data_IF_246955517047
#
_entry.id   IF_246955517047
#
_cell.length_a   1.000
_cell.length_b   1.000
_cell.length_c   1.000
_cell.angle_alpha   90.00
_cell.angle_beta   90.00
_cell.angle_gamma   90.00
#
_symmetry.space_group_name_H-M   'P 1'
#
loop_
_entity.id
_entity.type
_entity.pdbx_description
1 polymer ?
#
# COMPACT_ATOMS: atom_id res chain seq x y z
N UNK A 1 -6.08 5.58 30.21
CA UNK A 1 -5.06 4.78 29.04
C UNK A 1 -5.82 4.01 27.98
N UNK A 2 -6.02 4.25 26.70
CA UNK A 2 -6.74 3.10 26.28
C UNK A 2 -6.44 2.10 25.94
N UNK A 3 -5.17 1.62 26.50
CA UNK A 3 -5.00 0.01 26.58
C UNK A 3 -5.37 -0.45 27.90
N UNK A 4 -5.35 0.06 29.04
CA UNK A 4 -5.60 -0.32 30.45
C UNK A 4 -6.21 -1.27 30.46
N UNK A 5 -7.34 -1.30 29.70
CA UNK A 5 -9.16 -1.91 29.63
C UNK A 5 -8.60 -3.68 29.00
N UNK A 6 -7.11 -3.62 28.20
CA UNK A 6 -6.85 -4.82 27.87
C UNK A 6 -5.96 -5.45 28.82
N UNK A 7 -5.28 -5.07 29.26
CA UNK A 7 -4.88 -5.38 30.69
C UNK A 7 -5.26 -5.56 32.14
N UNK A 8 -6.12 -5.84 32.14
CA UNK A 8 -7.17 -5.56 33.42
C UNK A 8 -6.25 -6.59 34.47
N UNK A 9 -5.55 -7.49 34.04
CA UNK A 9 -4.43 -8.77 34.98
C UNK A 9 -3.38 -7.46 35.22
N UNK A 10 -3.08 -6.57 34.96
CA UNK A 10 -1.81 -5.84 35.61
C UNK A 10 -1.89 -4.84 36.00
N UNK A 11 -1.29 -4.60 37.23
CA UNK A 11 -0.82 -3.36 38.62
C UNK A 11 -0.77 -2.20 37.59
N UNK A 12 -1.37 -1.05 38.89
CA UNK A 12 -0.85 0.05 37.74
C UNK A 12 0.57 0.89 36.64
N UNK A 13 0.99 0.14 37.97
CA UNK A 13 2.58 0.63 37.40
C UNK A 13 3.36 -0.46 36.57
N UNK A 14 2.42 -1.74 36.28
CA UNK A 14 2.80 -2.62 35.27
C UNK A 14 2.41 -2.20 33.82
N UNK A 15 0.72 -1.82 33.58
CA UNK A 15 0.37 -0.73 33.03
C UNK A 15 1.20 0.34 32.47
N UNK A 16 1.51 1.18 33.06
CA UNK A 16 2.53 2.41 32.22
C UNK A 16 3.52 1.41 32.28
N UNK A 17 4.24 0.64 32.54
CA UNK A 17 5.46 -0.38 31.78
C UNK A 17 5.22 -0.58 30.24
N UNK A 18 3.80 -1.59 30.59
CA UNK A 18 3.37 -2.26 29.22
C UNK A 18 2.89 -0.57 27.81
N UNK A 19 2.43 0.32 28.52
CA UNK A 19 1.98 1.46 28.15
C UNK A 19 3.86 2.14 27.08
N UNK A 20 4.77 2.53 27.79
CA UNK A 20 6.06 2.34 27.73
C UNK A 20 6.56 1.51 27.08
N UNK A 21 6.80 0.31 27.04
CA UNK A 21 7.37 -0.89 26.01
C UNK A 21 6.58 -0.58 24.67
N UNK A 22 4.65 -0.52 24.51
CA UNK A 22 4.38 -0.37 23.21
C UNK A 22 4.46 0.45 22.51
N UNK A 23 5.42 1.64 22.97
CA UNK A 23 5.71 2.48 22.22
C UNK A 23 7.30 2.26 21.74
N UNK A 24 7.99 1.67 22.06
CA UNK A 24 9.62 1.22 21.90
C UNK A 24 9.34 -0.13 21.03
N UNK A 25 9.36 -0.38 19.86
CA UNK A 25 9.58 -1.63 19.08
C UNK A 25 11.06 -2.49 19.41
N UNK A 26 12.49 -1.49 20.55
CA UNK A 26 13.61 -1.99 19.97
C UNK A 26 13.24 -2.96 21.77
N UNK A 27 12.20 -2.72 22.73
CA UNK A 27 12.65 -3.07 24.20
C UNK A 27 12.33 -4.79 23.87
N UNK A 28 13.14 -5.42 24.56
CA UNK A 28 12.82 -6.94 24.54
C UNK A 28 11.54 -7.75 24.73
N UNK A 29 10.83 -7.02 25.90
CA UNK A 29 9.00 -7.60 25.83
C UNK A 29 8.75 -6.68 25.44
N UNK A 30 9.18 -6.11 24.27
CA UNK A 30 7.56 -5.72 22.80
C UNK A 30 6.75 -6.65 22.02
N UNK A 31 7.19 -7.59 21.70
CA UNK A 31 6.53 -8.58 20.99
C UNK A 31 5.77 -9.41 22.00
N UNK A 32 6.08 -9.54 22.98
CA UNK A 32 5.26 -10.14 24.25
C UNK A 32 4.10 -9.45 24.40
N UNK A 33 4.19 -8.31 24.72
CA UNK A 33 3.09 -6.98 25.33
C UNK A 33 2.45 -6.73 24.34
N UNK A 34 2.93 -6.68 22.99
CA UNK A 34 2.03 -6.36 21.47
C UNK A 34 1.49 -7.43 21.24
N UNK A 35 1.69 -8.84 21.57
CA UNK A 35 0.72 -10.14 21.51
C UNK A 35 -0.78 -10.09 22.57
N UNK A 36 0.18 -9.86 23.80
CA UNK A 36 -1.04 -9.84 24.77
C UNK A 36 -2.32 -8.44 24.50
N UNK A 37 -1.77 -7.58 23.65
CA UNK A 37 -2.46 -6.37 23.17
C UNK A 37 -3.34 -6.51 22.23
N UNK A 38 -2.89 -7.39 21.45
CA UNK A 38 -3.27 -7.79 20.12
C UNK A 38 -4.80 -9.05 20.10
N UNK A 39 -4.19 -10.23 20.96
CA UNK A 39 -5.01 -11.02 21.39
C UNK A 39 -6.19 -10.55 22.23
N UNK A 40 -6.47 -9.30 22.64
CA UNK A 40 -7.72 -8.97 23.64
C UNK A 40 -8.15 -7.43 22.57
N UNK A 41 -7.49 -6.75 21.75
CA UNK A 41 -7.74 -5.84 21.25
C UNK A 41 -8.25 -5.80 19.46
N UNK A 42 -9.65 -5.84 19.34
CA UNK A 42 -9.68 -6.14 17.56
C UNK A 42 -9.94 -4.97 17.04
N UNK A 43 -10.09 -3.73 17.59
CA UNK A 43 -9.89 -2.37 16.82
C UNK A 43 -9.28 -1.76 16.42
N UNK A 44 -8.66 -1.53 14.73
CA UNK A 44 -7.51 -0.89 14.62
C UNK A 44 -7.34 0.52 14.74
N UNK A 45 -8.09 1.45 15.46
CA UNK A 45 -8.02 2.75 15.68
C UNK A 45 -7.31 2.57 17.12
N UNK A 46 -7.82 2.16 17.96
CA UNK A 46 -7.15 1.81 18.90
C UNK A 46 -5.88 1.32 19.34
N UNK A 47 -5.53 0.59 18.42
CA UNK A 47 -3.93 0.07 17.95
C UNK A 47 -3.20 1.40 17.59
N UNK A 48 -3.47 2.31 16.71
CA UNK A 48 -2.94 3.09 15.87
C UNK A 48 -2.77 4.15 16.62
N UNK A 49 -3.53 4.48 17.88
CA UNK A 49 -3.60 5.54 18.78
C UNK A 49 -1.96 5.64 19.98
N UNK A 50 -1.46 4.12 19.68
CA UNK A 50 -0.21 3.57 20.42
C UNK A 50 0.62 3.34 19.79
N UNK A 51 0.65 2.96 18.42
CA UNK A 51 1.49 3.13 17.61
C UNK A 51 1.10 3.58 16.19
N UNK A 52 2.28 4.15 15.52
CA UNK A 52 1.70 4.33 14.06
C UNK A 52 1.51 3.60 13.00
N UNK A 53 0.75 3.68 12.27
CA UNK A 53 0.50 2.62 10.90
C UNK A 53 1.65 2.30 10.63
N UNK A 54 2.86 3.04 10.06
CA UNK A 54 3.99 2.85 9.59
C UNK A 54 4.62 1.62 10.28
N UNK A 55 4.76 2.36 11.59
CA UNK A 55 5.61 1.05 12.54
C UNK A 55 4.80 0.02 12.40
N UNK A 56 3.64 0.00 12.68
CA UNK A 56 3.34 -1.16 12.82
C UNK A 56 3.27 -2.61 11.66
N UNK A 57 3.69 -1.85 10.26
CA UNK A 57 3.72 -2.89 9.49
C UNK A 57 5.26 -3.02 9.59
N UNK A 58 6.43 -2.35 9.79
CA UNK A 58 7.45 -2.59 10.06
C UNK A 58 7.86 -3.22 11.11
N UNK A 59 6.97 -3.72 12.27
CA UNK A 59 7.33 -4.66 13.34
C UNK A 59 6.43 -5.89 13.35
N UNK A 60 5.07 -5.51 12.38
CA UNK A 60 4.71 -6.76 12.64
C UNK A 60 5.15 -8.28 12.27
N UNK A 61 6.08 -8.47 11.11
CA UNK A 61 6.89 -9.41 11.09
C UNK A 61 7.27 -10.09 11.83
N UNK A 62 7.49 -9.37 12.80
CA UNK A 62 8.61 -9.91 14.33
C UNK A 62 7.63 -10.21 15.48
N UNK A 63 6.73 -9.74 15.36
CA UNK A 63 5.31 -9.76 16.41
C UNK A 63 4.34 -11.19 15.90
N UNK A 64 3.83 -11.37 14.59
CA UNK A 64 3.55 -12.29 14.07
C UNK A 64 4.07 -13.63 14.21
N UNK A 65 5.69 -13.76 14.07
CA UNK A 65 6.82 -14.80 14.23
C UNK A 65 6.77 -15.16 15.60
N UNK A 66 6.65 -13.90 16.92
CA UNK A 66 6.86 -14.45 18.39
C UNK A 66 5.12 -15.07 18.51
N UNK A 67 4.15 -14.57 17.93
CA UNK A 67 2.70 -15.15 18.53
C UNK A 67 2.70 -16.49 17.74
N UNK A 68 2.83 -16.94 16.77
CA UNK A 68 2.96 -18.17 16.34
C UNK A 68 3.93 -19.21 16.93
N UNK A 69 4.88 -18.91 17.58
CA UNK A 69 5.92 -19.94 18.31
C UNK A 69 5.01 -20.19 19.47
N UNK A 70 4.20 -19.21 19.81
CA UNK A 70 3.51 -19.97 21.69
C UNK A 70 1.97 -20.00 21.25
N UNK A 71 1.26 -19.50 19.96
CA UNK A 71 0.11 -19.91 19.71
C UNK A 71 0.26 -20.37 18.28
N UNK A 72 -0.14 -21.80 17.73
CA UNK A 72 -0.22 -21.73 16.51
C UNK A 72 -1.05 -21.63 16.04
N UNK A 73 -2.88 -21.12 16.19
CA UNK A 73 -3.91 -20.72 15.76
C UNK A 73 -4.44 -19.70 16.44
N UNK A 74 -4.97 -18.71 16.14
CA UNK A 74 -5.50 -17.88 16.88
C UNK A 74 -6.16 -16.47 15.52
N UNK A 75 -7.48 -16.78 16.35
CA UNK A 75 -8.57 -15.77 15.06
C UNK A 75 -8.43 -14.28 15.35
N UNK A 76 -7.47 -13.67 16.17
CA UNK A 76 -7.27 -12.60 16.50
C UNK A 76 -5.82 -11.89 15.84
N UNK A 77 -5.05 -13.45 15.18
CA UNK A 77 -3.90 -12.92 14.79
C UNK A 77 -4.54 -12.96 12.75
N UNK A 78 -5.34 -13.89 12.63
CA UNK A 78 -5.60 -13.90 11.69
C UNK A 78 -6.40 -12.78 10.90
N UNK A 79 -6.99 -11.99 11.93
CA UNK A 79 -7.67 -10.73 12.04
C UNK A 79 -7.04 -9.67 11.94
N UNK A 80 -5.67 -9.47 12.84
CA UNK A 80 -4.58 -8.75 12.42
C UNK A 80 -3.63 -9.03 11.08
N UNK A 81 -3.68 -9.99 10.97
CA UNK A 81 -2.67 -10.44 9.46
C UNK A 81 -3.83 -9.33 8.59
N UNK A 82 -5.07 -9.51 8.19
CA UNK A 82 -6.17 -8.90 7.58
C UNK A 82 -6.07 -7.49 7.33
N UNK A 83 -5.79 -6.60 8.61
CA UNK A 83 -5.53 -5.55 8.45
C UNK A 83 -3.60 -4.93 8.29
N UNK A 84 -2.69 -5.86 8.48
CA UNK A 84 -1.91 -5.84 8.21
C UNK A 84 -1.69 -5.20 6.65
N UNK A 85 -2.22 -6.77 5.66
CA UNK A 85 -1.82 -6.73 4.88
C UNK A 85 -3.03 -5.04 4.07
N UNK A 86 -4.07 -5.02 4.62
CA UNK A 86 -4.83 -3.97 3.94
C UNK A 86 -3.36 -2.20 4.37
N UNK A 87 -3.43 -2.59 5.47
CA UNK A 87 -2.47 -0.88 5.84
C UNK A 87 -1.10 -1.22 4.98
N UNK A 88 -0.82 -2.42 4.74
CA UNK A 88 0.12 -2.65 3.63
C UNK A 88 -0.02 -1.68 2.39
N UNK A 89 -0.78 -2.36 2.11
CA UNK A 89 -1.54 -1.87 0.64
C UNK A 89 -1.39 -0.68 0.61
N UNK A 90 -2.43 0.00 1.75
CA UNK A 90 -2.66 1.71 1.65
C UNK A 90 -1.28 2.27 1.44
N UNK A 91 0.07 1.87 2.63
CA UNK A 91 1.10 2.47 2.30
C UNK A 91 2.06 2.63 1.05
N UNK A 92 2.04 1.10 0.59
CA UNK A 92 2.36 1.04 -1.15
C UNK A 92 1.83 2.06 -2.07
N UNK A 93 0.04 1.99 -1.91
CA UNK A 93 -0.42 3.12 -2.66
C UNK A 93 -0.50 4.28 -2.82
N UNK A 94 -0.08 5.11 -1.04
CA UNK A 94 0.67 6.43 -1.29
C UNK A 94 2.07 6.58 -1.55
N UNK A 95 2.63 5.52 -2.11
CA UNK A 95 4.28 5.39 -2.64
C UNK A 95 4.32 5.69 -4.30
N UNK A 96 2.94 5.01 -4.76
CA UNK A 96 2.63 4.77 -5.67
C UNK A 96 1.94 6.10 -6.77
N UNK A 97 1.80 7.52 -6.16
CA UNK A 97 1.11 8.59 -6.78
C UNK A 97 2.49 9.28 -6.92
N UNK A 98 3.15 9.43 -8.24
CA UNK A 98 3.64 10.66 -9.05
C UNK A 98 2.59 11.41 -9.42
N UNK A 99 1.77 11.67 -9.41
CA UNK A 99 0.50 12.50 -9.63
C UNK A 99 1.02 14.14 -9.72
N UNK A 100 1.74 14.37 -10.99
CA UNK A 100 1.79 15.44 -10.98
C UNK A 100 3.15 15.71 -12.64
N UNK A 101 4.51 15.11 -12.63
CA UNK A 101 5.03 15.33 -13.92
C UNK A 101 4.97 14.41 -14.89
N UNK A 102 5.09 12.99 -14.67
CA UNK A 102 4.39 11.91 -15.63
C UNK A 102 3.05 12.11 -16.17
N UNK A 103 2.07 12.54 -15.71
CA UNK A 103 0.90 12.71 -16.57
C UNK A 103 1.25 13.62 -17.61
N UNK A 104 1.67 14.52 -17.27
CA UNK A 104 2.22 15.54 -18.29
C UNK A 104 2.49 15.74 -19.28
N UNK A 105 3.73 14.67 -18.79
CA UNK A 105 4.81 14.11 -20.09
C UNK A 105 3.60 13.53 -21.11
N UNK A 106 2.64 12.37 -20.39
CA UNK A 106 2.59 11.19 -21.24
C UNK A 106 1.48 12.12 -22.14
N UNK A 107 0.41 12.97 -21.52
CA UNK A 107 -0.95 14.12 -22.33
C UNK A 107 0.52 14.68 -23.27
N UNK A 108 1.69 15.57 -23.41
CA UNK A 108 2.26 16.23 -24.34
C UNK A 108 3.02 14.85 -25.17
N UNK A 109 3.65 14.22 -24.40
CA UNK A 109 3.80 13.21 -25.88
C UNK A 109 3.15 12.07 -26.74
N UNK A 110 1.65 12.32 -26.22
CA UNK A 110 0.65 11.42 -26.44
C UNK A 110 -0.15 12.72 -28.03
N UNK A 111 0.18 13.86 -27.62
CA UNK A 111 -0.34 14.99 -28.34
C UNK A 111 1.15 15.25 -29.72
N UNK A 112 1.89 14.78 -29.08
CA UNK A 112 3.11 15.29 -30.53
C UNK A 112 2.29 14.01 -31.43
N UNK A 113 2.82 12.56 -31.29
CA UNK A 113 1.86 11.55 -32.01
C UNK A 113 0.82 12.13 -32.78
N UNK A 114 -0.16 12.54 -32.11
CA UNK A 114 -1.39 12.98 -32.39
C UNK A 114 -1.42 13.95 -33.96
N UNK A 115 -0.46 14.89 -33.44
CA UNK A 115 -0.15 15.90 -34.64
C UNK A 115 1.07 15.13 -35.65
N UNK A 116 2.18 14.54 -35.50
CA UNK A 116 2.59 13.59 -36.24
C UNK A 116 1.68 12.93 -37.38
N UNK A 117 0.71 12.05 -36.53
CA UNK A 117 -0.49 11.57 -37.52
C UNK A 117 -1.15 12.24 -38.22
N UNK A 118 -1.83 13.20 -37.34
CA UNK A 118 -2.74 14.55 -38.67
C UNK A 118 -1.46 15.47 -39.74
N UNK A 119 -0.47 15.52 -39.51
CA UNK A 119 0.42 15.97 -40.50
C UNK A 119 0.67 14.68 -41.67
N UNK A 120 0.77 13.73 -41.03
CA UNK A 120 0.96 12.03 -42.40
C UNK A 120 -0.70 12.61 -43.08
N UNK A 121 -1.61 12.74 -42.77
CA UNK A 121 -3.21 12.85 -42.95
C UNK A 121 -3.52 11.20 -42.66
N UNK A 122 -3.56 10.36 -41.63
CA UNK A 122 -3.81 9.74 -41.52
C UNK A 122 -4.82 9.45 -40.25
N UNK A 123 -5.86 8.88 -40.19
CA UNK A 123 -6.66 8.70 -39.49
C UNK A 123 -6.32 7.43 -38.53
N UNK A 124 -6.84 7.98 -37.33
CA UNK A 124 -6.40 6.41 -36.42
C UNK A 124 -6.55 5.30 -36.90
N UNK A 125 -7.75 4.87 -37.16
CA UNK A 125 -8.51 3.70 -38.08
C UNK A 125 -7.27 3.20 -39.10
N UNK A 126 -6.62 3.95 -39.71
CA UNK A 126 -5.45 3.69 -40.46
C UNK A 126 -4.53 3.20 -39.70
N UNK A 127 -3.92 4.10 -39.02
CA UNK A 127 -2.84 3.79 -38.16
C UNK A 127 -3.09 2.62 -37.05
N UNK A 128 -4.16 2.44 -36.57
CA UNK A 128 -4.54 1.03 -35.60
C UNK A 128 -4.17 -0.16 -36.88
N UNK A 129 -4.92 -0.29 -38.19
CA UNK A 129 -4.28 -1.72 -38.78
C UNK A 129 -2.77 -1.34 -39.17
N UNK A 130 -2.13 -0.51 -39.41
CA UNK A 130 -0.75 -0.37 -39.68
C UNK A 130 0.12 -0.83 -38.78
N UNK A 131 -0.23 -0.62 -36.91
CA UNK A 131 0.39 -1.06 -35.83
C UNK A 131 -0.04 -2.76 -35.84
N UNK A 132 -1.42 -2.94 -36.14
CA UNK A 132 -2.26 -4.29 -35.26
C UNK A 132 -2.58 -3.87 -34.17
N UNK A 133 -3.03 -2.68 -34.07
CA UNK A 133 -4.16 -2.20 -32.35
C UNK A 133 -5.34 -1.69 -33.13
N UNK A 134 -6.05 -1.59 -31.88
CA UNK A 134 -7.37 -1.69 -31.92
C UNK A 134 -7.40 0.06 -31.98
N UNK A 135 -8.43 1.06 -32.99
CA UNK A 135 -8.60 2.32 -32.90
C UNK A 135 -8.52 3.08 -31.63
N UNK A 136 -9.25 2.67 -30.35
CA UNK A 136 -9.39 3.20 -29.27
C UNK A 136 -7.82 2.95 -28.46
N UNK A 137 -6.71 2.26 -28.74
CA UNK A 137 -6.04 2.34 -28.29
C UNK A 137 -4.84 3.10 -28.74
N UNK A 138 -4.99 3.32 -30.14
CA UNK A 138 -4.50 4.79 -30.41
C UNK A 138 -5.82 6.45 -29.62
N UNK A 139 -6.12 5.96 -29.48
CA UNK A 139 -6.85 7.46 -29.05
C UNK A 139 -6.64 7.60 -27.53
N UNK A 140 -6.45 6.31 -26.65
CA UNK A 140 -5.70 6.09 -25.92
C UNK A 140 -3.81 6.30 -25.41
N UNK A 141 -3.32 5.95 -26.60
CA UNK A 141 -2.12 6.32 -26.57
C UNK A 141 -2.17 7.91 -26.91
N UNK A 142 -2.79 8.72 -27.99
CA UNK A 142 -3.16 10.20 -27.90
C UNK A 142 -3.32 11.56 -26.61
N UNK A 143 -3.98 10.36 -25.98
CA UNK A 143 -5.01 11.53 -24.53
C UNK A 143 -3.25 11.26 -23.28
N UNK A 144 -2.56 10.41 -23.74
CA UNK A 144 -1.42 9.94 -22.81
C UNK A 144 -2.47 9.07 -21.39
N UNK A 145 -3.41 8.82 -22.01
CA UNK A 145 -4.03 7.01 -21.07
C UNK A 145 -3.52 5.97 -20.94
N UNK A 146 -2.83 5.83 -22.34
CA UNK A 146 -2.59 4.65 -22.60
C UNK A 146 -0.97 4.16 -23.23
N UNK A 147 0.20 3.50 -22.67
CA UNK A 147 1.16 3.43 -22.70
C UNK A 147 1.93 3.06 -24.27
N UNK A 148 2.34 3.10 -25.15
CA UNK A 148 2.71 2.52 -26.04
C UNK A 148 4.32 1.95 -26.20
N UNK A 149 4.40 0.73 -26.70
CA UNK A 149 5.55 0.44 -26.93
C UNK A 149 6.75 0.78 -28.09
N UNK A 150 8.02 0.98 -27.40
CA UNK A 150 8.94 1.93 -28.23
C UNK A 150 9.13 0.62 -29.79
N UNK A 151 8.80 -0.69 -29.70
CA UNK A 151 8.22 -1.38 -30.79
C UNK A 151 7.75 -0.20 -31.91
N UNK A 152 6.07 -0.36 -31.30
CA UNK A 152 5.58 0.07 -31.91
C UNK A 152 5.30 1.67 -32.62
N UNK A 153 6.26 2.40 -31.54
CA UNK A 153 6.42 3.59 -32.51
C UNK A 153 7.46 3.58 -33.59
N UNK A 154 8.11 2.51 -33.67
CA UNK A 154 9.04 2.21 -34.73
C UNK A 154 8.25 1.79 -36.16
N UNK A 155 7.23 1.73 -35.81
CA UNK A 155 6.10 1.32 -36.92
C UNK A 155 5.24 2.35 -37.30
N UNK A 156 5.22 3.43 -36.74
CA UNK A 156 4.46 4.91 -36.70
C UNK A 156 4.87 6.11 -37.68
#
# INVERSE_FOLDING_TARGET
>A
MIIAKYFWDLKEQALEEAGRILKNPKHPKFSQRMVTFLSRCDKPKELFSVIPKKKFVEVWPQVRTYWVKRIRHSDFRDWWETIYEQVLQQEQQKQKKPKGETAVFFHKFGRVIKEARIGKGLSQKQVALAVRMKQPDISGIEEGKKNITLFTMIRL
#
